data_IF_456024292363
#
_entry.id   IF_456024292363
#
_cell.length_a   1.000
_cell.length_b   1.000
_cell.length_c   1.000
_cell.angle_alpha   90.00
_cell.angle_beta   90.00
_cell.angle_gamma   90.00
#
_symmetry.space_group_name_H-M   'P 1'
#
loop_
_entity.id
_entity.type
_entity.pdbx_description
1 polymer ?
#
# COMPACT_ATOMS: atom_id res chain seq x y z
N UNK A 1 -23.05 -23.90 18.10
CA UNK A 1 -22.25 -24.04 19.60
C UNK A 1 -22.10 -22.94 20.92
N UNK A 2 -22.67 -23.67 21.58
CA UNK A 2 -22.70 -22.81 22.95
C UNK A 2 -21.42 -22.09 23.32
N UNK A 3 -21.14 -21.35 23.50
CA UNK A 3 -19.84 -21.09 23.81
C UNK A 3 -19.51 -20.50 25.34
N UNK A 4 -18.80 -21.43 25.60
CA UNK A 4 -18.49 -21.54 27.30
C UNK A 4 -17.34 -20.78 27.56
N UNK A 5 -17.28 -19.82 28.29
CA UNK A 5 -16.48 -19.20 28.82
C UNK A 5 -14.97 -19.59 29.93
N UNK A 6 -13.74 -19.03 29.83
CA UNK A 6 -13.29 -20.21 30.66
C UNK A 6 -13.21 -20.59 31.93
N UNK A 7 -14.14 -19.76 32.61
CA UNK A 7 -14.09 -20.09 34.02
C UNK A 7 -15.43 -21.02 33.59
N UNK A 8 -16.44 -21.10 33.41
CA UNK A 8 -17.17 -22.26 32.91
C UNK A 8 -16.65 -23.41 32.22
N UNK A 9 -15.06 -23.58 31.54
CA UNK A 9 -14.48 -24.60 30.89
C UNK A 9 -14.00 -25.57 32.34
N UNK A 10 -13.47 -24.60 33.28
CA UNK A 10 -12.81 -25.05 34.41
C UNK A 10 -13.88 -25.88 35.57
N UNK A 11 -15.10 -24.77 35.62
CA UNK A 11 -16.32 -25.64 36.63
C UNK A 11 -16.46 -26.59 35.56
N UNK A 12 -16.56 -26.98 34.26
CA UNK A 12 -16.55 -28.07 33.90
C UNK A 12 -15.60 -28.97 34.14
N UNK A 13 -14.64 -28.73 34.29
CA UNK A 13 -13.55 -30.16 34.44
C UNK A 13 -13.75 -30.39 36.22
N UNK A 14 -13.92 -29.36 37.05
CA UNK A 14 -13.86 -29.63 38.46
C UNK A 14 -15.46 -30.71 38.86
N UNK A 15 -15.94 -30.34 37.74
CA UNK A 15 -17.36 -31.18 38.11
C UNK A 15 -17.23 -33.00 37.70
N UNK A 16 -16.67 -32.94 36.82
CA UNK A 16 -16.26 -34.33 36.25
C UNK A 16 -15.03 -34.58 37.34
N UNK A 17 -14.75 -34.26 37.74
CA UNK A 17 -13.38 -34.97 39.02
C UNK A 17 -12.30 -35.67 38.25
N UNK A 18 -11.67 -36.20 39.01
CA UNK A 18 -10.12 -36.83 38.44
C UNK A 18 -9.63 -38.25 39.23
N UNK A 19 -8.97 -39.35 38.44
CA UNK A 19 -8.71 -40.84 39.07
C UNK A 19 -10.44 -41.31 39.11
N UNK A 20 -10.15 -41.86 40.53
CA UNK A 20 -10.93 -42.47 40.82
C UNK A 20 -12.48 -42.15 41.19
N UNK A 21 -12.35 -40.91 41.23
CA UNK A 21 -13.73 -39.78 41.32
C UNK A 21 -14.38 -39.09 40.14
N UNK A 22 -14.15 -39.73 39.03
CA UNK A 22 -14.91 -39.57 37.82
C UNK A 22 -16.04 -39.45 37.76
N UNK A 23 -16.75 -38.11 37.23
CA UNK A 23 -18.25 -38.77 37.00
C UNK A 23 -18.74 -39.01 35.66
N UNK A 24 -19.79 -39.09 35.39
CA UNK A 24 -20.57 -39.56 33.81
C UNK A 24 -20.20 -38.27 33.27
N UNK A 25 -20.10 -38.23 32.15
CA UNK A 25 -20.49 -37.03 31.44
C UNK A 25 -21.75 -36.32 31.47
N UNK A 26 -23.02 -37.34 31.62
CA UNK A 26 -24.20 -36.63 31.44
C UNK A 26 -24.60 -36.52 32.84
N UNK A 27 -23.99 -36.65 33.68
CA UNK A 27 -24.00 -36.09 35.53
C UNK A 27 -23.35 -35.04 35.58
N UNK A 28 -22.03 -34.41 34.34
CA UNK A 28 -21.21 -33.49 34.50
C UNK A 28 -22.65 -32.34 33.83
N UNK A 29 -23.39 -32.76 32.98
CA UNK A 29 -24.18 -31.74 32.06
C UNK A 29 -25.20 -31.57 33.19
N UNK A 30 -26.27 -32.63 34.09
CA UNK A 30 -26.85 -32.35 34.86
C UNK A 30 -26.31 -31.07 35.97
N UNK A 31 -25.14 -31.38 36.49
CA UNK A 31 -25.37 -30.82 37.55
C UNK A 31 -24.21 -28.93 37.17
N UNK A 32 -23.79 -28.84 36.27
CA UNK A 32 -23.70 -27.88 35.67
C UNK A 32 -24.91 -27.08 34.87
N UNK A 33 -25.68 -28.08 34.63
CA UNK A 33 -27.16 -27.22 34.02
C UNK A 33 -27.75 -26.63 35.58
N UNK A 34 -27.64 -27.68 36.48
CA UNK A 34 -28.61 -27.25 37.84
C UNK A 34 -27.90 -25.63 38.51
N UNK A 35 -26.17 -25.52 37.79
CA UNK A 35 -25.61 -25.05 38.71
C UNK A 35 -25.60 -23.38 37.82
N UNK A 36 -25.42 -23.61 36.78
CA UNK A 36 -24.84 -22.26 35.94
C UNK A 36 -26.48 -22.06 35.09
N UNK A 37 -27.05 -22.57 34.99
CA UNK A 37 -27.78 -22.91 33.56
C UNK A 37 -29.60 -23.05 34.18
N UNK A 38 -29.65 -22.41 35.37
CA UNK A 38 -31.34 -22.42 35.80
C UNK A 38 -32.04 -22.43 35.38
N UNK A 39 -32.98 -22.89 34.46
CA UNK A 39 -34.01 -22.00 33.26
C UNK A 39 -33.70 -21.93 32.02
N UNK A 40 -32.41 -22.38 31.44
CA UNK A 40 -31.71 -22.08 29.66
C UNK A 40 -31.54 -23.93 29.31
N UNK A 41 -31.44 -23.54 28.26
CA UNK A 41 -31.00 -24.49 27.45
C UNK A 41 -30.44 -25.68 28.04
N UNK A 42 -30.29 -26.93 27.89
CA UNK A 42 -29.17 -27.99 28.78
C UNK A 42 -28.23 -27.97 27.91
N UNK A 43 -26.82 -27.93 28.07
CA UNK A 43 -25.47 -28.34 27.42
C UNK A 43 -25.49 -29.52 26.99
N UNK A 44 -24.92 -29.44 25.78
CA UNK A 44 -25.53 -31.01 24.78
C UNK A 44 -23.88 -32.31 25.46
N UNK A 45 -24.27 -33.12 25.73
CA UNK A 45 -23.03 -33.80 26.33
C UNK A 45 -21.66 -33.84 25.66
N UNK A 46 -21.91 -33.78 23.85
CA UNK A 46 -21.13 -33.64 22.54
C UNK A 46 -19.84 -32.34 23.37
N UNK A 47 -20.35 -31.23 24.05
CA UNK A 47 -19.85 -30.02 24.21
C UNK A 47 -19.13 -29.70 25.63
N UNK A 48 -19.43 -31.08 26.73
CA UNK A 48 -18.86 -31.50 28.03
C UNK A 48 -17.44 -32.46 27.09
N UNK A 49 -17.94 -33.08 26.58
CA UNK A 49 -16.96 -34.13 25.71
C UNK A 49 -15.41 -33.42 25.07
N UNK A 50 -16.18 -32.76 24.17
CA UNK A 50 -15.18 -31.42 23.36
C UNK A 50 -14.18 -30.86 24.20
N UNK A 51 -15.08 -30.08 24.86
CA UNK A 51 -14.32 -29.89 26.16
C UNK A 51 -13.35 -30.17 27.08
N UNK A 52 -13.45 -31.13 27.64
CA UNK A 52 -12.95 -32.43 28.32
C UNK A 52 -11.54 -32.69 27.41
N UNK A 53 -12.00 -33.67 26.34
CA UNK A 53 -11.13 -34.31 25.75
C UNK A 53 -9.71 -33.05 25.14
N UNK A 54 -10.11 -31.56 24.83
CA UNK A 54 -9.15 -30.68 24.34
C UNK A 54 -8.56 -30.23 25.67
N UNK A 55 -9.05 -30.55 26.86
CA UNK A 55 -7.91 -30.06 27.81
C UNK A 55 -6.81 -31.27 28.38
N UNK A 56 -7.53 -32.62 28.33
CA UNK A 56 -6.69 -33.37 28.08
C UNK A 56 -5.17 -33.31 27.30
N UNK A 57 -5.90 -33.29 25.79
CA UNK A 57 -4.83 -33.17 24.86
C UNK A 57 -3.91 -32.40 25.11
N UNK A 58 -4.32 -31.01 25.21
CA UNK A 58 -3.51 -29.50 25.05
C UNK A 58 -2.90 -29.37 26.88
N UNK A 59 -3.62 -29.88 27.55
CA UNK A 59 -3.30 -29.40 28.90
C UNK A 59 -3.66 -27.73 28.89
N UNK A 60 -4.87 -27.24 28.37
CA UNK A 60 -4.72 -25.90 28.29
C UNK A 60 -6.48 -25.91 28.10
N UNK A 61 -7.26 -24.80 28.68
CA UNK A 61 -8.68 -24.08 28.68
C UNK A 61 -8.72 -23.32 27.43
N UNK A 62 -7.64 -22.55 27.32
CA UNK A 62 -7.42 -21.56 26.25
C UNK A 62 -8.17 -22.20 24.85
N UNK A 63 -8.90 -21.52 23.70
CA UNK A 63 -9.25 -21.69 22.62
C UNK A 63 -7.71 -22.15 21.80
N UNK A 64 -8.21 -23.03 20.96
CA UNK A 64 -6.83 -23.20 19.98
C UNK A 64 -6.89 -22.13 18.98
N UNK A 65 -5.95 -21.39 18.99
CA UNK A 65 -5.51 -20.54 17.38
C UNK A 65 -6.02 -21.38 16.20
N UNK A 66 -6.90 -20.70 15.85
CA UNK A 66 -7.47 -20.76 14.15
C UNK A 66 -6.74 -20.66 13.30
N UNK A 67 -6.55 -21.82 12.52
CA UNK A 67 -5.81 -21.64 11.19
C UNK A 67 -6.69 -21.03 10.29
N UNK A 68 -5.63 -19.59 10.36
CA UNK A 68 -6.36 -18.49 9.09
C UNK A 68 -6.20 -19.05 7.74
N UNK A 69 -6.23 -17.92 7.13
CA UNK A 69 -6.35 -18.61 5.76
C UNK A 69 -4.96 -18.13 5.48
N UNK A 70 -4.60 -19.09 4.58
CA UNK A 70 -2.72 -19.06 3.95
C UNK A 70 -2.66 -18.15 3.39
N UNK A 71 -1.18 -17.55 3.88
CA UNK A 71 -0.91 -16.32 3.25
C UNK A 71 0.09 -16.63 1.70
N UNK A 72 -0.56 -16.12 0.45
CA UNK A 72 0.36 -15.96 -0.38
C UNK A 72 1.28 -15.59 0.14
N UNK A 73 2.26 -16.32 -0.51
CA UNK A 73 4.37 -16.14 -0.85
C UNK A 73 4.60 -14.70 -0.77
N UNK A 74 5.38 -14.99 0.81
CA UNK A 74 6.28 -13.81 1.49
C UNK A 74 7.43 -14.19 0.72
N UNK A 75 7.51 -13.48 -0.78
CA UNK A 75 8.88 -13.96 -1.19
C UNK A 75 9.83 -12.88 -0.54
N UNK A 76 10.74 -13.53 0.07
CA UNK A 76 12.12 -13.45 1.24
C UNK A 76 13.42 -12.09 -0.13
N UNK A 77 12.72 -12.11 -1.58
CA UNK A 77 13.92 -11.65 -2.53
C UNK A 77 13.70 -10.22 -2.43
N UNK A 78 14.66 -9.74 -2.03
CA UNK A 78 15.05 -8.19 -2.08
C UNK A 78 14.91 -7.75 -3.71
N UNK A 79 14.69 -8.14 -4.79
CA UNK A 79 14.15 -8.27 -6.43
C UNK A 79 13.60 -7.07 -6.57
N UNK A 80 12.62 -6.51 -5.77
CA UNK A 80 11.85 -5.67 -5.80
C UNK A 80 12.51 -4.29 -5.42
N UNK A 81 13.43 -4.15 -4.53
CA UNK A 81 13.96 -2.85 -3.75
C UNK A 81 14.17 -1.67 -4.61
N UNK A 82 14.02 -1.81 -5.88
CA UNK A 82 14.39 -0.38 -6.80
C UNK A 82 13.37 -0.17 -8.22
N UNK A 83 11.61 -0.65 -7.83
CA UNK A 83 10.80 -0.96 -8.90
C UNK A 83 9.59 -0.06 -7.88
N UNK A 84 8.91 0.45 -8.71
CA UNK A 84 7.16 1.05 -8.71
C UNK A 84 6.87 -0.52 -8.25
N UNK A 85 5.43 -0.19 -7.70
CA UNK A 85 4.32 -1.46 -7.47
C UNK A 85 4.05 -2.60 -8.69
N UNK A 86 3.54 -1.52 -9.26
CA UNK A 86 3.46 -2.18 -10.87
C UNK A 86 4.11 -3.12 -11.58
N UNK A 87 5.90 -2.29 -11.45
CA UNK A 87 6.82 -2.89 -12.00
C UNK A 87 6.96 -4.40 -11.60
N UNK A 88 6.99 -4.12 -10.14
CA UNK A 88 7.42 -5.43 -9.19
C UNK A 88 6.52 -6.21 -9.30
N UNK A 89 5.08 -6.17 -9.11
CA UNK A 89 3.39 -6.59 -9.30
C UNK A 89 3.90 -7.85 -10.96
N UNK A 90 4.27 -6.86 -11.86
CA UNK A 90 4.72 -7.24 -12.93
C UNK A 90 5.17 -8.59 -13.12
N UNK A 91 6.91 -8.41 -12.25
CA UNK A 91 8.12 -9.13 -12.20
C UNK A 91 7.77 -10.22 -11.71
N UNK A 92 7.02 -10.37 -10.47
CA UNK A 92 6.99 -11.30 -9.35
C UNK A 92 5.48 -12.14 -9.55
N UNK A 93 4.71 -11.53 -10.54
CA UNK A 93 3.54 -12.25 -10.77
C UNK A 93 2.64 -12.43 -9.11
N UNK A 94 2.65 -11.18 -8.81
CA UNK A 94 1.76 -10.77 -7.78
C UNK A 94 0.68 -9.82 -8.05
N UNK A 95 -0.15 -9.71 -7.38
CA UNK A 95 -1.00 -8.44 -7.33
C UNK A 95 -0.43 -7.60 -6.31
N UNK A 96 -0.61 -6.37 -6.97
CA UNK A 96 -0.29 -4.78 -6.46
C UNK A 96 -0.28 -4.74 -5.26
N UNK A 97 -1.96 -5.14 -4.69
CA UNK A 97 -1.86 -5.09 -3.10
C UNK A 97 -0.71 -6.09 -2.11
N UNK A 98 -0.86 -7.08 -3.11
CA UNK A 98 0.53 -8.43 -2.46
C UNK A 98 1.65 -7.55 -1.92
N UNK A 99 2.19 -7.25 -3.27
CA UNK A 99 3.65 -5.99 -3.28
C UNK A 99 3.33 -5.08 -2.11
N UNK A 100 2.56 -3.91 -2.13
CA UNK A 100 2.36 -3.06 -1.15
C UNK A 100 2.43 -3.86 0.58
N UNK A 101 1.60 -4.86 0.62
CA UNK A 101 1.60 -5.26 2.26
C UNK A 101 2.91 -5.92 2.24
N UNK A 102 3.47 -6.74 1.61
CA UNK A 102 5.11 -7.33 1.25
C UNK A 102 6.13 -6.28 2.00
N UNK A 103 6.02 -4.65 0.78
CA UNK A 103 7.25 -3.84 1.39
C UNK A 103 6.15 -3.48 2.71
N UNK A 104 5.02 -3.09 2.99
CA UNK A 104 4.97 -2.68 4.73
C UNK A 104 5.71 -3.79 5.43
N UNK A 105 5.39 -5.11 5.26
CA UNK A 105 6.15 -6.04 6.17
C UNK A 105 7.73 -5.64 6.23
N UNK A 106 8.59 -5.49 5.51
CA UNK A 106 9.54 -4.99 4.99
C UNK A 106 10.15 -4.00 5.63
N UNK A 107 9.30 -2.96 6.28
CA UNK A 107 9.33 -1.65 6.81
C UNK A 107 9.92 -0.14 5.68
N UNK A 108 9.70 -0.90 4.16
CA UNK A 108 10.20 0.19 2.85
C UNK A 108 9.46 0.98 2.81
N UNK A 109 9.72 2.60 2.48
CA UNK A 109 9.61 3.63 2.26
C UNK A 109 9.26 4.05 1.16
N UNK A 110 8.35 4.09 0.56
CA UNK A 110 8.30 4.75 -1.26
C UNK A 110 9.23 5.92 -0.97
N UNK A 111 10.07 6.44 -2.01
CA UNK A 111 10.76 7.63 -2.51
C UNK A 111 10.42 7.70 -3.86
N UNK A 112 10.08 9.14 -4.19
CA UNK A 112 10.33 9.96 -5.63
C UNK A 112 11.79 10.53 -6.08
N UNK A 113 11.32 10.24 -7.30
CA UNK A 113 12.68 10.88 -8.35
C UNK A 113 12.68 11.92 -7.75
N UNK A 114 13.64 12.82 -7.22
CA UNK A 114 14.27 14.10 -7.26
C UNK A 114 15.07 14.45 -8.49
N UNK A 115 14.59 15.54 -9.51
CA UNK A 115 15.44 16.20 -10.33
C UNK A 115 15.55 17.55 -10.13
N UNK A 116 16.60 17.87 -9.33
CA UNK A 116 17.18 18.85 -8.80
C UNK A 116 17.52 20.04 -10.29
N UNK A 117 17.06 20.81 -10.56
CA UNK A 117 18.26 21.84 -11.53
C UNK A 117 18.83 23.05 -10.39
N UNK A 118 20.25 22.52 -10.28
CA UNK A 118 20.87 23.55 -9.75
C UNK A 118 21.08 24.97 -9.99
N UNK A 119 20.31 25.70 -9.10
CA UNK A 119 20.17 26.92 -9.45
C UNK A 119 21.18 27.66 -8.04
N UNK A 120 22.71 28.13 -8.87
CA UNK A 120 23.58 28.88 -7.67
C UNK A 120 22.79 30.07 -7.39
N UNK A 121 23.14 30.42 -6.24
CA UNK A 121 22.97 32.10 -5.79
C UNK A 121 23.81 33.48 -6.91
N UNK A 122 25.06 32.70 -6.69
CA UNK A 122 25.25 33.88 -8.74
C UNK A 122 24.30 34.01 -10.03
N UNK A 123 23.77 32.84 -9.72
CA UNK A 123 22.66 32.54 -11.24
C UNK A 123 22.54 33.82 -11.70
N UNK A 124 22.92 34.50 -13.29
CA UNK A 124 22.44 35.25 -13.67
C UNK A 124 21.07 35.23 -14.09
N UNK A 125 20.62 33.65 -14.50
CA UNK A 125 19.37 33.28 -14.03
C UNK A 125 18.20 33.69 -13.32
N UNK A 126 18.28 33.80 -12.25
CA UNK A 126 17.67 34.23 -11.13
C UNK A 126 17.15 35.28 -11.10
N UNK A 127 18.34 36.35 -10.93
CA UNK A 127 17.97 37.68 -10.81
C UNK A 127 17.32 37.96 -12.40
N UNK A 128 17.51 37.39 -13.55
CA UNK A 128 16.27 37.74 -15.01
C UNK A 128 15.14 37.05 -14.41
N UNK A 129 14.72 35.80 -13.69
CA UNK A 129 13.74 35.13 -13.55
C UNK A 129 13.03 36.26 -12.63
N UNK A 130 13.41 37.16 -11.37
CA UNK A 130 12.52 38.04 -10.97
C UNK A 130 12.34 39.49 -11.40
N UNK A 131 13.11 40.02 -12.44
CA UNK A 131 12.65 40.93 -13.01
C UNK A 131 11.87 40.35 -14.16
N UNK A 132 11.96 39.34 -14.59
CA UNK A 132 10.67 39.48 -15.45
C UNK A 132 9.36 38.94 -14.32
N UNK A 133 9.68 38.59 -13.31
CA UNK A 133 8.00 37.92 -12.90
C UNK A 133 7.66 39.83 -12.43
N UNK A 134 8.45 40.87 -11.82
CA UNK A 134 8.45 41.96 -11.50
C UNK A 134 7.22 42.60 -12.49
N UNK A 135 7.79 42.78 -14.15
CA UNK A 135 7.85 43.59 -15.40
C UNK A 135 6.82 43.01 -15.74
N UNK A 136 6.30 41.33 -15.95
CA UNK A 136 4.94 41.00 -15.81
C UNK A 136 3.73 41.71 -14.57
N UNK A 137 4.13 41.46 -13.57
CA UNK A 137 3.05 41.44 -12.57
C UNK A 137 2.84 43.43 -12.72
N UNK A 138 3.39 43.97 -13.52
CA UNK A 138 3.33 45.66 -13.10
C UNK A 138 2.60 45.82 -14.68
N UNK A 139 2.77 44.62 -15.72
CA UNK A 139 2.06 44.65 -16.78
C UNK A 139 0.62 44.44 -16.90
N UNK A 140 0.38 43.16 -15.97
CA UNK A 140 -1.01 42.89 -15.46
C UNK A 140 -1.99 43.81 -14.94
N UNK A 141 -0.80 44.80 -13.66
CA UNK A 141 -1.92 45.07 -12.91
C UNK A 141 -2.34 46.53 -13.77
N UNK A 142 -1.15 47.19 -15.03
CA UNK A 142 -1.52 48.18 -15.88
C UNK A 142 -2.82 47.79 -16.70
N UNK A 143 -2.70 46.97 -17.28
CA UNK A 143 -3.78 46.50 -18.30
C UNK A 143 -4.56 45.05 -17.81
N UNK A 144 -5.57 44.99 -17.50
CA UNK A 144 -6.56 43.44 -16.83
C UNK A 144 -6.56 42.51 -18.46
N UNK A 145 -6.32 43.32 -19.57
CA UNK A 145 -6.65 42.56 -20.76
C UNK A 145 -4.90 42.32 -21.25
N UNK A 146 -4.10 42.19 -20.58
CA UNK A 146 -2.79 41.65 -21.03
C UNK A 146 -2.74 40.56 -21.25
N UNK A 147 -3.66 39.38 -20.20
CA UNK A 147 -2.65 38.49 -19.98
C UNK A 147 -4.09 37.27 -21.01
N UNK A 148 -5.29 37.82 -21.24
CA UNK A 148 -5.31 36.97 -22.31
C UNK A 148 -5.02 37.15 -23.47
N UNK A 149 -3.93 38.19 -24.16
CA UNK A 149 -3.36 38.37 -25.38
C UNK A 149 -2.41 37.42 -25.43
N UNK A 150 -1.67 37.21 -24.22
CA UNK A 150 -0.53 36.14 -24.67
C UNK A 150 -0.90 34.88 -24.60
N UNK A 151 -0.01 34.41 -26.10
CA UNK A 151 0.14 33.04 -26.42
C UNK A 151 1.62 32.29 -25.72
N UNK A 152 0.56 31.37 -24.90
CA UNK A 152 1.57 30.58 -24.41
C UNK A 152 1.91 29.46 -25.46
N UNK A 153 3.08 29.18 -25.71
CA UNK A 153 3.29 27.91 -26.59
C UNK A 153 4.65 26.99 -25.92
N UNK A 154 4.97 25.72 -25.98
CA UNK A 154 5.80 25.14 -25.30
C UNK A 154 5.96 23.45 -26.48
N UNK A 155 7.48 22.87 -26.49
CA UNK A 155 7.34 21.53 -27.13
C UNK A 155 7.19 20.37 -25.89
N UNK A 156 6.67 19.41 -26.24
CA UNK A 156 6.57 18.03 -25.23
C UNK A 156 7.12 17.09 -26.16
N UNK A 157 8.33 16.36 -25.75
CA UNK A 157 8.79 15.03 -26.43
C UNK A 157 8.17 14.23 -25.62
N UNK A 158 7.34 12.85 -26.05
CA UNK A 158 6.81 11.74 -25.44
C UNK A 158 7.29 10.42 -25.99
N UNK A 159 8.29 9.64 -25.04
CA UNK A 159 9.06 8.69 -25.41
C UNK A 159 8.09 7.19 -25.72
N UNK A 160 8.06 6.33 -26.91
CA UNK A 160 7.27 5.53 -27.26
C UNK A 160 7.38 3.88 -26.50
N UNK A 161 9.00 4.16 -25.92
CA UNK A 161 9.67 2.42 -24.85
C UNK A 161 9.40 2.76 -23.88
N UNK A 162 7.81 3.71 -23.50
CA UNK A 162 7.78 3.25 -22.15
C UNK A 162 8.41 3.78 -20.76
N UNK A 163 9.37 4.81 -21.36
CA UNK A 163 10.34 5.50 -20.50
C UNK A 163 10.29 5.65 -19.01
N UNK A 164 10.24 5.61 -18.26
CA UNK A 164 9.83 6.14 -16.64
C UNK A 164 8.72 7.21 -16.60
N UNK A 165 7.88 7.04 -16.30
CA UNK A 165 7.17 8.70 -15.61
C UNK A 165 7.40 8.55 -14.74
N UNK A 166 8.27 9.84 -14.44
CA UNK A 166 9.06 10.45 -13.35
C UNK A 166 7.92 10.48 -11.84
N UNK A 167 6.65 10.85 -12.75
CA UNK A 167 5.70 11.28 -11.26
C UNK A 167 5.05 9.97 -11.41
N UNK A 168 5.18 9.76 -11.51
CA UNK A 168 4.21 7.89 -11.14
C UNK A 168 5.01 7.08 -10.70
N UNK A 169 6.40 7.24 -10.82
CA UNK A 169 7.68 6.47 -10.52
C UNK A 169 7.60 6.32 -9.04
N UNK A 170 7.72 5.54 -8.32
CA UNK A 170 8.53 5.53 -6.81
C UNK A 170 9.13 3.93 -6.73
N UNK A 171 10.81 4.18 -6.06
CA UNK A 171 11.08 3.38 -5.47
C UNK A 171 10.76 2.80 -3.98
N UNK A 172 10.96 1.70 -3.80
CA UNK A 172 10.45 1.59 -2.43
C UNK A 172 12.10 0.60 -1.51
N UNK A 173 12.36 1.29 -0.59
CA UNK A 173 13.47 0.90 0.43
C UNK A 173 13.75 1.08 1.16
N UNK A 174 14.18 0.98 3.08
CA UNK A 174 14.48 0.87 3.37
C UNK A 174 15.38 2.21 3.90
N UNK A 175 16.15 2.39 2.95
CA UNK A 175 17.61 3.77 3.08
C UNK A 175 16.85 4.82 1.53
N UNK A 176 17.32 5.80 1.55
CA UNK A 176 17.20 7.06 0.98
C UNK A 176 18.28 6.56 -0.64
N UNK A 177 18.27 5.82 -1.40
CA UNK A 177 19.64 5.48 -2.56
C UNK A 177 20.09 6.81 -3.20
N UNK A 178 18.88 8.07 -3.20
CA UNK A 178 19.47 9.23 -3.62
C UNK A 178 19.61 8.80 -5.36
N UNK A 179 18.65 8.04 -5.69
CA UNK A 179 18.72 7.50 -6.91
C UNK A 179 18.39 8.12 -8.07
N UNK A 180 19.80 8.45 -8.90
CA UNK A 180 19.55 9.03 -10.43
C UNK A 180 19.51 7.94 -11.68
N UNK A 181 18.76 8.19 -12.41
CA UNK A 181 18.57 7.07 -13.59
C UNK A 181 19.37 7.65 -14.59
N UNK A 182 20.50 7.03 -14.90
CA UNK A 182 21.37 7.44 -16.18
C UNK A 182 20.51 6.96 -17.53
N UNK A 183 20.46 7.73 -18.22
CA UNK A 183 19.34 7.50 -19.36
C UNK A 183 20.26 7.34 -20.65
N UNK A 184 20.33 5.98 -20.99
CA UNK A 184 21.13 5.35 -21.86
C UNK A 184 20.02 4.72 -22.78
N UNK A 185 19.90 5.86 -23.65
CA UNK A 185 19.33 5.48 -25.28
C UNK A 185 20.05 6.47 -25.74
N UNK A 186 20.98 5.87 -27.26
CA UNK A 186 21.03 7.14 -28.16
C UNK A 186 19.71 7.90 -29.09
N UNK A 187 18.83 6.95 -29.37
CA UNK A 187 18.00 7.09 -30.41
C UNK A 187 17.00 6.36 -29.69
N UNK A 188 15.93 6.90 -28.72
CA UNK A 188 14.27 6.52 -28.53
C UNK A 188 13.56 6.97 -29.55
N UNK A 189 12.48 6.04 -29.84
CA UNK A 189 11.82 6.35 -30.40
C UNK A 189 10.81 7.51 -29.62
N UNK A 190 10.82 8.50 -30.23
CA UNK A 190 10.06 9.74 -29.84
C UNK A 190 9.17 10.46 -30.52
N UNK A 191 7.97 10.82 -30.06
CA UNK A 191 6.63 12.21 -30.75
C UNK A 191 7.57 13.22 -29.81
N UNK A 192 7.25 14.31 -30.79
CA UNK A 192 7.65 15.81 -30.28
C UNK A 192 6.06 16.39 -31.12
N UNK A 193 5.65 17.10 -29.94
CA UNK A 193 4.19 17.46 -30.09
C UNK A 193 5.07 19.02 -29.77
N UNK A 194 4.41 20.33 -30.34
CA UNK A 194 4.20 21.72 -30.40
C UNK A 194 2.83 21.81 -30.25
N UNK A 195 2.36 23.08 -29.35
CA UNK A 195 1.12 23.04 -28.25
C UNK A 195 1.51 24.45 -28.00
N UNK A 196 0.30 25.13 -28.20
CA UNK A 196 0.10 26.90 -28.05
C UNK A 196 -1.19 26.80 -27.04
N UNK A 197 -1.41 27.76 -26.05
CA UNK A 197 -2.41 28.18 -24.94
C UNK A 197 -2.84 29.79 -25.16
N UNK A 198 -3.68 30.03 -25.69
CA UNK A 198 -4.29 31.52 -26.04
C UNK A 198 -5.59 31.80 -25.53
N UNK A 199 -5.67 32.25 -24.04
CA UNK A 199 -6.98 32.70 -23.59
C UNK A 199 -7.49 31.26 -22.67
N UNK A 200 -8.42 30.80 -23.31
CA UNK A 200 -9.00 29.42 -22.73
C UNK A 200 -8.74 28.02 -23.84
N UNK A 201 -8.44 28.87 -25.34
CA UNK A 201 -8.36 27.75 -26.09
C UNK A 201 -6.61 27.18 -26.20
N UNK A 202 -6.63 25.92 -27.28
CA UNK A 202 -5.35 25.12 -27.05
C UNK A 202 -5.47 25.70 -28.77
N UNK A 203 -4.02 25.72 -28.93
CA UNK A 203 -3.66 26.11 -30.40
C UNK A 203 -2.99 25.21 -30.75
N UNK A 204 -3.13 24.10 -31.14
CA UNK A 204 -2.26 22.47 -31.73
C UNK A 204 -3.52 21.04 -31.27
N UNK A 205 -2.92 20.42 -31.58
CA UNK A 205 -1.43 19.66 -31.33
C UNK A 205 -1.04 19.38 -32.77
N UNK A 206 0.65 20.21 -32.87
CA UNK A 206 1.41 19.68 -33.87
C UNK A 206 2.17 18.49 -34.01
N UNK A 207 2.13 17.62 -34.68
CA UNK A 207 3.06 16.62 -34.17
C UNK A 207 4.46 17.23 -35.54
N UNK A 208 5.66 16.80 -34.63
CA UNK A 208 6.78 16.91 -35.35
C UNK A 208 7.67 15.84 -35.26
N UNK A 209 7.64 15.69 -37.00
CA UNK A 209 8.11 14.53 -36.92
C UNK A 209 9.58 15.08 -37.71
N UNK A 210 10.56 14.73 -36.60
CA UNK A 210 12.09 14.63 -36.13
C UNK A 210 12.81 14.72 -35.03
N UNK A 211 14.32 15.30 -34.84
CA UNK A 211 14.10 15.89 -33.25
C UNK A 211 13.48 17.60 -33.26
N UNK A 212 13.97 18.09 -32.40
CA UNK A 212 13.43 19.46 -32.25
C UNK A 212 15.14 20.13 -32.63
N UNK A 213 15.33 20.62 -33.26
CA UNK A 213 16.62 21.47 -33.53
C UNK A 213 16.96 22.71 -32.52
#
# INVERSE_FOLDING_TARGET
MVNLTEQERISLLMMRGWGDRERSYEEVVHLFSDTFRVGQSQLHKSTVSRTINRFLETSTNKDRLKSGRPKTQTTEERQGEKLSINKASQQLGMSRFSVYKNLKILKYHPYKIHLHQELNEDDFDRRRRVQFSEIMMERIIQDANFLPLIIFSNEASFQLNGNVNRHKFRYWSDENPHWMLEKHTQHPQKLNIWAGLFGDQIIGPFFINGNLD
#
